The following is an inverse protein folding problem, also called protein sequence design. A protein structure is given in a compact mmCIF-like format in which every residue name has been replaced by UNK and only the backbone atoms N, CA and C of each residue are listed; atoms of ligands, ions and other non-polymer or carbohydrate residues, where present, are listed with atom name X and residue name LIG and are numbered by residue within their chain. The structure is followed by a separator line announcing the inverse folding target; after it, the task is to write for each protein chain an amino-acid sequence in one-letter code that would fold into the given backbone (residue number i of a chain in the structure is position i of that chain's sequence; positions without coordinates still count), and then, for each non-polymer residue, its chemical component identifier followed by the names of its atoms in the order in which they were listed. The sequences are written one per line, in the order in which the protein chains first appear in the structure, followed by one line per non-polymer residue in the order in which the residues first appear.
data_IF_963662679165
#
_entry.id   IF_963662679165
#
_cell.length_a   1.000
_cell.length_b   1.000
_cell.length_c   1.000
_cell.angle_alpha   90.00
_cell.angle_beta   90.00
_cell.angle_gamma   90.00
#
_symmetry.space_group_name_H-M   'P 1'
#
loop_
_entity.id
_entity.type
_entity.pdbx_description
1 polymer ?
#
# COMPACT_ATOMS: atom_id res chain seq x y z
N UNK A 1 -14.49 6.07 0.38
CA UNK A 1 -13.93 5.39 -0.15
C UNK A 1 -13.48 3.64 1.03
N UNK A 2 -14.30 3.06 0.65
CA UNK A 2 -13.66 1.71 0.90
C UNK A 2 -13.11 0.68 -0.30
N UNK A 3 -12.57 -0.61 -0.25
CA UNK A 3 -11.70 -1.22 -0.94
C UNK A 3 -13.05 -1.30 -2.15
N UNK A 4 -13.63 -1.82 -2.22
CA UNK A 4 -15.07 -1.98 -2.90
C UNK A 4 -14.99 -0.40 -4.34
N UNK A 5 -15.68 0.40 -3.11
CA UNK A 5 -16.05 1.21 -4.08
C UNK A 5 -14.84 2.36 -5.03
N UNK A 6 -13.51 1.75 -4.26
CA UNK A 6 -12.16 2.17 -5.17
C UNK A 6 -12.09 1.21 -6.39
N UNK A 7 -12.05 0.08 -6.07
CA UNK A 7 -12.55 -0.85 -7.49
C UNK A 7 -13.54 -0.43 -8.79
N UNK A 8 -14.47 0.04 -8.47
CA UNK A 8 -15.33 0.18 -9.22
C UNK A 8 -14.97 1.62 -9.61
N UNK A 9 -14.77 2.07 -9.33
CA UNK A 9 -14.35 3.76 -9.82
C UNK A 9 -12.47 3.53 -10.63
N UNK A 10 -11.61 2.77 -10.21
CA UNK A 10 -10.42 2.38 -10.35
C UNK A 10 -9.90 1.25 -11.34
N UNK A 11 -11.21 0.63 -11.39
CA UNK A 11 -11.19 -0.85 -11.76
C UNK A 11 -10.75 -1.69 -11.01
N UNK A 12 -10.04 -3.06 -11.36
CA UNK A 12 -9.64 -4.08 -10.55
C UNK A 12 -8.11 -3.80 -9.98
N UNK A 13 -7.73 -4.10 -9.07
CA UNK A 13 -6.57 -4.11 -8.21
C UNK A 13 -6.30 -5.17 -8.75
N UNK A 14 -4.62 -5.07 -8.87
CA UNK A 14 -3.51 -6.57 -8.76
C UNK A 14 -3.08 -5.84 -7.65
N UNK A 15 -2.43 -7.52 -7.46
CA UNK A 15 -1.10 -7.40 -6.55
C UNK A 15 0.16 -6.94 -7.09
N UNK A 16 0.64 -6.28 -6.70
CA UNK A 16 2.14 -5.48 -7.24
C UNK A 16 3.20 -5.81 -6.61
N UNK A 17 3.64 -4.78 -6.36
CA UNK A 17 5.25 -5.18 -5.84
C UNK A 17 5.37 -4.85 -4.16
N UNK A 18 5.91 -6.51 -3.93
CA UNK A 18 5.80 -6.61 -2.26
C UNK A 18 7.02 -6.73 -2.02
N UNK A 19 7.55 -6.47 -0.76
CA UNK A 19 8.82 -6.35 -0.31
C UNK A 19 8.85 -7.46 0.71
N UNK A 20 9.97 -8.09 1.16
CA UNK A 20 10.04 -8.88 2.42
C UNK A 20 9.69 -7.80 3.79
N UNK A 21 9.98 -8.21 4.89
CA UNK A 21 9.99 -7.87 6.03
C UNK A 21 11.43 -7.25 6.53
N UNK A 22 12.35 -7.88 6.41
CA UNK A 22 13.14 -7.64 6.70
C UNK A 22 14.56 -6.65 5.42
N UNK A 23 13.57 -6.07 4.38
CA UNK A 23 13.79 -5.31 3.54
C UNK A 23 14.56 -3.92 4.08
N UNK A 24 15.68 -3.52 3.81
CA UNK A 24 16.32 -2.18 3.86
C UNK A 24 16.14 -1.19 3.78
N UNK A 25 14.88 -1.39 2.80
CA UNK A 25 14.59 0.12 2.22
C UNK A 25 12.43 0.53 2.99
N UNK A 26 12.57 -0.31 2.54
CA UNK A 26 10.82 -0.22 2.39
C UNK A 26 10.30 -1.93 3.29
N UNK A 27 10.81 -2.16 4.61
CA UNK A 27 10.32 -3.24 5.13
C UNK A 27 8.98 -3.50 5.13
N UNK A 28 8.59 -4.62 4.62
CA UNK A 28 7.22 -5.37 4.65
C UNK A 28 6.34 -4.40 3.54
N UNK A 29 7.01 -3.84 2.14
CA UNK A 29 5.82 -3.02 1.47
C UNK A 29 5.21 -3.85 0.60
N UNK A 30 4.11 -3.55 0.19
CA UNK A 30 2.57 -4.15 -0.29
C UNK A 30 2.21 -2.86 -0.94
N UNK A 31 2.22 -2.91 -2.47
CA UNK A 31 1.71 -2.42 -3.02
C UNK A 31 0.31 -3.52 -3.75
N UNK A 32 -0.48 -2.31 -4.62
CA UNK A 32 -1.29 -2.70 -5.31
C UNK A 32 -1.42 -1.48 -6.79
N UNK A 33 -1.74 -2.41 -7.85
CA UNK A 33 -1.56 -1.61 -9.39
C UNK A 33 -3.06 -1.80 -10.04
N UNK A 34 -3.40 -0.60 -9.95
CA UNK A 34 -4.50 -0.29 -11.08
C UNK A 34 -4.60 0.63 -12.11
N UNK A 35 -5.45 0.21 -12.90
CA UNK A 35 -5.50 1.72 -14.13
C UNK A 35 -5.79 2.55 -14.20
N UNK A 36 -5.69 3.91 -14.48
CA UNK A 36 -6.31 4.81 -14.09
C UNK A 36 -6.23 5.71 -15.36
N UNK A 37 -6.81 6.52 -16.33
CA UNK A 37 -6.81 7.71 -17.39
C UNK A 37 -5.64 6.71 -19.16
N UNK A 38 -5.62 5.26 -19.01
CA UNK A 38 -5.05 4.92 -19.62
C UNK A 38 -3.80 4.24 -19.16
N UNK A 39 -3.05 4.85 -18.04
CA UNK A 39 -1.88 4.91 -17.24
C UNK A 39 -2.03 3.35 -16.43
N UNK A 40 -1.04 3.08 -15.64
CA UNK A 40 -0.88 2.13 -14.51
C UNK A 40 -0.32 2.96 -13.68
N UNK A 41 -1.44 2.76 -12.60
CA UNK A 41 -0.91 3.17 -11.09
C UNK A 41 -0.43 1.93 -9.99
N UNK A 42 0.02 2.28 -9.03
CA UNK A 42 0.60 1.70 -8.37
C UNK A 42 0.17 2.74 -6.74
N UNK A 43 -0.98 2.02 -5.68
CA UNK A 43 -1.21 2.44 -4.07
C UNK A 43 0.01 1.73 -3.60
N UNK A 44 0.75 2.08 -2.47
CA UNK A 44 1.52 1.49 -1.95
C UNK A 44 1.60 1.27 -0.23
N UNK A 45 1.55 0.56 0.33
CA UNK A 45 1.27 1.11 2.50
C UNK A 45 2.85 0.53 2.46
N UNK A 46 3.69 1.22 3.38
CA UNK A 46 5.15 0.61 3.98
C UNK A 46 4.49 -0.08 5.51
N UNK A 47 4.24 -1.13 5.72
CA UNK A 47 4.23 -1.57 6.76
C UNK A 47 5.34 -1.83 7.89
N UNK A 48 6.44 -1.77 7.73
CA UNK A 48 7.72 -1.65 8.44
C UNK A 48 7.87 -0.08 9.18
N UNK A 49 7.44 0.99 8.14
CA UNK A 49 7.80 2.21 8.20
C UNK A 49 6.32 2.90 9.45
N UNK A 50 4.93 2.93 8.97
CA UNK A 50 3.74 2.35 9.82
C UNK A 50 4.03 1.99 11.37
N UNK A 51 4.72 0.44 11.36
CA UNK A 51 4.98 -0.31 12.60
C UNK A 51 6.07 0.85 13.55
N UNK A 52 7.08 1.18 12.57
CA UNK A 52 8.28 1.85 13.18
C UNK A 52 7.86 3.17 13.73
N UNK A 53 7.42 4.18 13.10
CA UNK A 53 6.22 5.32 13.66
C UNK A 53 5.08 5.42 14.95
N UNK A 54 4.28 4.16 14.84
CA UNK A 54 3.76 3.77 16.32
C UNK A 54 3.58 3.80 16.89
N UNK A 55 5.17 3.88 17.14
CA UNK A 55 6.17 3.16 18.79
C UNK A 55 6.02 4.75 19.46
N UNK A 56 6.20 5.51 18.58
CA UNK A 56 5.87 7.14 18.93
C UNK A 56 4.93 7.49 18.98
N UNK A 57 3.54 7.14 18.98
CA UNK A 57 2.00 7.28 19.21
C UNK A 57 2.32 7.29 20.62
N UNK A 58 1.03 8.33 21.49
CA UNK A 58 0.70 8.32 22.90
C UNK A 58 -0.06 6.83 22.97
N UNK A 59 0.31 6.32 24.35
CA UNK A 59 -1.03 5.60 24.49
C UNK A 59 -1.52 5.97 24.90
N UNK A 60 -3.59 6.17 24.64
CA UNK A 60 -4.36 6.70 26.08
C UNK A 60 -4.36 6.47 27.23
#
# INVERSE_FOLDING_TARGET
MDVTEFTEHFGPMRRGRQWPLFDKFLPAYEEYEFPWAGESYGAGFSWGLFMFSAKSWPED
#
